data_IF_256883915114
#
_entry.id   IF_256883915114
#
_cell.length_a   1.000
_cell.length_b   1.000
_cell.length_c   1.000
_cell.angle_alpha   90.00
_cell.angle_beta   90.00
_cell.angle_gamma   90.00
#
_symmetry.space_group_name_H-M   'P 1'
#
loop_
_entity.id
_entity.type
_entity.pdbx_description
1 polymer ?
#
# COMPACT_ATOMS: atom_id res chain seq x y z
N UNK A 1 -8.88 9.43 10.88
CA UNK A 1 -7.22 9.94 11.02
C UNK A 1 -6.38 9.28 9.62
N UNK A 2 -6.38 9.56 8.49
CA UNK A 2 -5.68 8.66 7.19
C UNK A 2 -4.34 8.47 7.54
N UNK A 3 -4.13 7.71 7.57
CA UNK A 3 -2.77 6.81 7.40
C UNK A 3 -2.20 7.06 5.80
N UNK A 4 -0.94 7.95 5.78
CA UNK A 4 -0.16 8.43 4.55
C UNK A 4 0.23 7.58 3.68
N UNK A 5 0.73 6.78 2.93
CA UNK A 5 1.39 6.15 1.63
C UNK A 5 1.74 6.90 0.91
N UNK A 6 3.15 7.01 0.53
CA UNK A 6 4.27 7.42 -0.24
C UNK A 6 4.60 6.70 -0.96
N UNK A 7 4.82 6.21 -2.48
CA UNK A 7 5.44 5.36 -2.84
C UNK A 7 6.76 5.94 -3.35
N UNK A 8 7.26 5.14 -3.20
CA UNK A 8 9.21 5.49 -2.79
C UNK A 8 9.60 5.29 -4.24
N UNK A 9 9.25 3.94 -5.45
CA UNK A 9 10.42 2.79 -6.17
C UNK A 9 9.18 2.86 -7.17
N UNK A 10 10.01 2.67 -8.49
CA UNK A 10 9.14 1.88 -9.37
C UNK A 10 8.74 0.64 -9.04
N UNK A 11 8.05 -0.22 -10.19
CA UNK A 11 7.32 -1.79 -9.72
C UNK A 11 8.31 -2.97 -9.70
N UNK A 12 8.72 -3.32 -8.50
CA UNK A 12 10.10 -4.15 -8.42
C UNK A 12 9.35 -5.39 -8.74
N UNK A 13 9.96 -6.86 -9.11
CA UNK A 13 9.40 -8.00 -8.95
C UNK A 13 10.34 -8.96 -7.95
N UNK A 14 9.91 -9.70 -7.46
CA UNK A 14 10.74 -10.85 -6.96
C UNK A 14 9.83 -12.19 -6.89
N UNK A 15 10.47 -13.21 -7.17
CA UNK A 15 9.94 -15.11 -6.73
C UNK A 15 9.94 -15.30 -5.14
N UNK A 16 8.72 -15.42 -4.49
CA UNK A 16 9.00 -16.06 -3.03
C UNK A 16 8.52 -17.34 -3.75
N UNK A 17 8.95 -18.61 -2.44
CA UNK A 17 8.71 -20.01 -2.11
C UNK A 17 7.47 -19.63 -1.47
N UNK A 18 6.50 -20.39 -2.12
CA UNK A 18 5.18 -21.18 -1.31
C UNK A 18 4.99 -22.11 -0.95
N UNK A 19 4.38 -22.60 -0.70
CA UNK A 19 3.70 -24.12 -0.06
C UNK A 19 3.56 -25.15 -1.73
N UNK A 20 2.61 -24.37 -2.45
CA UNK A 20 2.72 -24.34 -4.02
C UNK A 20 3.74 -24.18 -4.78
N UNK A 21 5.06 -23.92 -4.54
CA UNK A 21 6.21 -23.43 -5.26
C UNK A 21 6.10 -22.44 -5.45
N UNK A 22 7.14 -21.87 -6.65
CA UNK A 22 7.82 -20.38 -6.34
C UNK A 22 6.69 -19.66 -7.37
N UNK A 23 6.31 -18.32 -6.52
CA UNK A 23 5.42 -17.68 -7.26
C UNK A 23 6.14 -16.58 -7.11
N UNK A 24 5.89 -15.55 -8.54
CA UNK A 24 6.26 -13.87 -8.34
C UNK A 24 5.47 -13.31 -8.01
N UNK A 25 5.83 -11.84 -7.25
CA UNK A 25 5.42 -11.26 -6.24
C UNK A 25 5.89 -9.72 -6.90
N UNK A 26 5.04 -9.19 -7.13
CA UNK A 26 5.00 -7.63 -7.90
C UNK A 26 5.04 -6.83 -6.62
N UNK A 27 5.81 -5.23 -6.41
CA UNK A 27 5.81 -4.82 -4.92
C UNK A 27 6.12 -3.61 -5.60
N UNK A 28 5.77 -2.06 -4.34
CA UNK A 28 6.54 -0.70 -4.14
C UNK A 28 6.96 -0.87 -3.15
N UNK A 29 8.31 0.10 -3.02
CA UNK A 29 8.63 0.49 -1.92
C UNK A 29 7.77 1.55 -1.54
N UNK A 30 7.07 1.97 -0.25
CA UNK A 30 6.58 2.78 0.22
C UNK A 30 7.08 3.34 1.64
N UNK A 31 6.44 4.42 1.53
CA UNK A 31 7.05 5.25 3.33
C UNK A 31 4.87 5.14 4.25
N UNK A 32 4.48 4.62 4.80
CA UNK A 32 3.53 4.87 5.64
C UNK A 32 4.01 6.17 6.59
N UNK A 33 3.03 7.30 7.04
CA UNK A 33 3.06 7.97 7.64
C UNK A 33 1.75 7.82 8.39
N UNK A 34 1.89 8.01 9.93
CA UNK A 34 0.70 8.65 10.64
C UNK A 34 1.38 9.74 12.13
N UNK A 35 0.22 9.79 12.25
CA UNK A 35 0.62 11.00 13.54
C UNK A 35 1.64 10.71 14.64
N UNK A 36 1.95 9.14 14.67
CA UNK A 36 2.96 8.75 15.77
C UNK A 36 4.04 8.23 15.23
N UNK A 37 3.91 7.28 13.99
CA UNK A 37 4.96 7.19 13.42
C UNK A 37 4.72 7.07 12.43
N UNK A 38 6.42 6.81 11.68
CA UNK A 38 6.78 6.84 9.99
C UNK A 38 7.58 5.57 9.56
N UNK A 39 7.41 4.79 8.86
CA UNK A 39 7.59 3.42 8.73
C UNK A 39 7.54 3.00 7.33
N UNK A 40 9.04 2.19 6.72
CA UNK A 40 8.79 1.64 5.80
C UNK A 40 8.38 0.58 5.44
N UNK A 41 8.09 0.20 4.59
CA UNK A 41 6.99 -0.72 3.55
C UNK A 41 6.90 -1.55 1.97
N UNK A 42 6.51 -2.67 1.97
CA UNK A 42 6.37 -2.81 0.71
C UNK A 42 4.72 -2.90 0.60
N UNK A 43 4.15 -2.43 -0.69
CA UNK A 43 3.40 -2.26 -1.06
C UNK A 43 2.97 -3.41 -2.19
N UNK A 44 2.77 -4.57 -1.89
CA UNK A 44 2.36 -5.31 -2.96
C UNK A 44 1.00 -5.01 -3.99
N UNK A 45 1.64 -5.41 -5.08
CA UNK A 45 0.73 -4.96 -6.82
C UNK A 45 0.20 -5.95 -7.22
N UNK A 46 -0.88 -5.97 -8.00
CA UNK A 46 -1.15 -7.62 -8.99
C UNK A 46 -0.43 -7.70 -10.20
N UNK A 47 0.20 -6.37 -10.61
CA UNK A 47 1.33 -6.42 -11.90
C UNK A 47 1.64 -5.36 -12.27
N UNK A 48 2.44 -4.86 -12.51
CA UNK A 48 3.36 -4.09 -13.17
C UNK A 48 2.49 -2.76 -13.54
N UNK A 49 1.29 -2.80 -14.26
CA UNK A 49 0.67 -2.31 -14.91
C UNK A 49 -0.32 -1.45 -14.23
N UNK A 50 -0.43 -1.92 -13.13
CA UNK A 50 -1.41 -1.63 -11.75
C UNK A 50 -0.40 -0.58 -10.82
N UNK A 51 0.48 -0.49 -11.11
CA UNK A 51 1.65 0.20 -10.55
C UNK A 51 1.33 1.54 -10.07
N UNK A 52 1.34 1.93 -8.61
CA UNK A 52 0.90 3.56 -7.98
C UNK A 52 2.18 4.19 -9.02
N UNK A 53 1.51 5.37 -8.88
CA UNK A 53 2.30 6.58 -9.28
C UNK A 53 3.63 6.89 -8.14
N UNK A 54 4.64 6.72 -9.21
CA UNK A 54 5.92 6.85 -7.65
C UNK A 54 5.96 8.42 -7.63
N UNK A 55 6.40 8.79 -6.43
CA UNK A 55 6.04 9.69 -5.39
C UNK A 55 4.59 10.20 -5.10
N UNK A 56 3.46 9.48 -5.84
CA UNK A 56 2.29 9.42 -5.15
C UNK A 56 2.12 9.11 -4.15
N UNK A 57 1.06 9.88 -3.39
CA UNK A 57 0.51 10.19 -2.15
C UNK A 57 -0.78 9.87 -2.26
N UNK A 58 -1.15 9.03 -1.22
CA UNK A 58 -2.29 8.42 -0.97
C UNK A 58 -2.58 7.71 0.25
N UNK A 59 -4.06 7.89 0.97
CA UNK A 59 -4.28 7.62 1.83
C UNK A 59 -4.59 6.35 1.93
N UNK A 60 -4.18 5.21 3.01
CA UNK A 60 -4.78 3.67 3.13
C UNK A 60 -5.92 3.95 4.08
N UNK A 61 -7.10 3.24 3.08
CA UNK A 61 -8.40 2.49 3.58
C UNK A 61 -8.30 1.48 4.31
N UNK A 62 -7.74 1.37 5.39
CA UNK A 62 -7.51 0.32 6.44
C UNK A 62 -9.11 -0.64 7.10
N UNK A 63 -10.18 -0.06 6.69
CA UNK A 63 -11.47 -0.52 6.70
C UNK A 63 -11.51 -1.48 5.99
N UNK A 64 -11.24 -0.98 4.66
CA UNK A 64 -11.63 -1.94 3.51
C UNK A 64 -10.66 -3.36 3.78
N UNK A 65 -9.40 -3.22 4.52
CA UNK A 65 -8.54 -4.01 4.22
C UNK A 65 -8.77 -5.11 5.56
N UNK A 66 -9.65 -4.64 6.59
CA UNK A 66 -10.03 -5.45 7.72
C UNK A 66 -10.41 -7.15 7.36
N UNK A 67 -10.01 -8.04 7.88
CA UNK A 67 -10.04 -9.09 7.36
C UNK A 67 -10.51 -9.86 8.89
N UNK A 68 -11.79 -10.92 9.30
CA UNK A 68 -11.57 -11.87 10.44
C UNK A 68 -10.37 -12.86 10.53
N UNK A 69 -9.74 -12.49 11.43
CA UNK A 69 -8.58 -13.04 12.03
C UNK A 69 -8.96 -14.23 13.50
N UNK A 70 -7.46 -14.77 13.62
CA UNK A 70 -7.96 -16.15 14.47
C UNK A 70 -8.22 -15.72 15.92
N UNK A 71 -7.59 -14.42 15.98
CA UNK A 71 -7.81 -13.86 17.78
C UNK A 71 -8.44 -12.50 17.32
N UNK A 72 -9.01 -12.16 16.15
CA UNK A 72 -9.65 -10.87 16.27
C UNK A 72 -9.12 -10.19 14.83
N UNK A 73 -10.00 -8.78 14.30
CA UNK A 73 -9.97 -8.49 13.74
C UNK A 73 -8.07 -8.36 12.86
N UNK A 74 -8.04 -8.52 11.74
CA UNK A 74 -6.44 -8.90 11.44
C UNK A 74 -6.56 -7.61 10.08
N UNK A 75 -5.33 -7.54 9.43
CA UNK A 75 -4.95 -7.08 7.97
C UNK A 75 -4.56 -7.59 7.25
N UNK A 76 -5.56 -7.52 5.91
CA UNK A 76 -5.07 -8.35 4.76
C UNK A 76 -3.79 -8.17 4.23
N UNK A 77 -2.89 -8.98 3.47
CA UNK A 77 -1.95 -8.78 2.99
C UNK A 77 -1.92 -7.69 1.75
N UNK A 78 -2.97 -7.09 1.07
CA UNK A 78 -3.12 -6.46 0.64
C UNK A 78 -3.23 -4.91 0.99
N UNK A 79 -3.01 -3.77 0.30
CA UNK A 79 -3.36 -2.47 1.19
C UNK A 79 -4.17 -1.62 -0.24
N UNK A 80 -4.98 -1.63 0.12
CA UNK A 80 -6.11 -0.72 -0.28
C UNK A 80 -5.77 0.94 -0.83
N UNK A 81 -4.92 1.34 -1.38
CA UNK A 81 -4.20 3.04 -1.27
C UNK A 81 -5.10 3.66 -2.05
N UNK A 82 -6.21 4.67 -1.73
CA UNK A 82 -7.15 5.78 -2.24
C UNK A 82 -6.26 6.96 -2.96
N UNK A 83 -6.64 7.31 -3.58
CA UNK A 83 -6.31 8.96 -3.93
C UNK A 83 -6.40 9.90 -2.65
N UNK A 84 -5.82 10.32 -2.19
CA UNK A 84 -5.47 11.76 -0.97
C UNK A 84 -6.86 12.59 -2.15
N UNK A 85 -8.06 12.80 -1.54
CA UNK A 85 -8.95 13.92 -2.04
C UNK A 85 -8.14 15.28 -2.57
N UNK A 86 -8.08 15.85 -3.79
CA UNK A 86 -7.46 17.01 -3.91
C UNK A 86 -8.12 18.05 -2.66
N UNK A 87 -7.48 19.04 -2.63
CA UNK A 87 -7.84 20.02 -1.75
C UNK A 87 -7.54 20.71 -2.48
N UNK A 88 -9.25 21.36 -2.62
CA UNK A 88 -9.20 22.70 -3.77
C UNK A 88 -8.11 23.45 -3.51
N UNK A 89 -7.81 23.95 -5.03
CA UNK A 89 -6.83 24.93 -4.88
C UNK A 89 -7.31 26.08 -4.82
N UNK A 90 -7.20 26.25 -3.45
CA UNK A 90 -7.27 27.77 -2.99
C UNK A 90 -7.01 28.73 -4.32
N UNK A 91 -7.71 29.57 -5.45
CA UNK A 91 -7.63 30.02 -6.57
C UNK A 91 -7.33 31.74 -5.63
N UNK A 92 -5.81 32.00 -6.00
CA UNK A 92 -5.41 33.02 -5.63
C UNK A 92 -5.67 34.26 -6.07
#
# INVERSE_FOLDING_TARGET
MSAKVTIKSEPQSRYVTTKAGQKQVHYQNAELETKQMRVQLEVEIDSPQQAYKQSGVYDWDVEADVIPGRYGPELARRMTLVPVAEAPKRAA
#
